data_IF_471693197354
#
_entry.id   IF_471693197354
#
_cell.length_a   1.000
_cell.length_b   1.000
_cell.length_c   1.000
_cell.angle_alpha   90.00
_cell.angle_beta   90.00
_cell.angle_gamma   90.00
#
_symmetry.space_group_name_H-M   'P 1'
#
loop_
_entity.id
_entity.type
_entity.pdbx_description
1 polymer ?
#
# COMPACT_ATOMS: atom_id res chain seq x y z
N UNK A 1 -31.93 16.09 50.38
CA UNK A 1 -33.24 15.13 50.76
C UNK A 1 -33.77 14.37 49.98
N UNK A 2 -34.24 14.75 48.75
CA UNK A 2 -34.71 14.40 47.87
C UNK A 2 -34.39 13.23 46.61
N UNK A 3 -32.74 13.59 46.54
CA UNK A 3 -31.70 13.01 45.74
C UNK A 3 -31.34 11.62 46.38
N UNK A 4 -31.20 11.70 47.39
CA UNK A 4 -30.75 10.27 48.24
C UNK A 4 -31.74 8.95 48.51
N UNK A 5 -32.98 9.41 48.33
CA UNK A 5 -33.73 8.90 48.23
C UNK A 5 -34.24 7.86 46.90
N UNK A 6 -34.09 8.76 45.80
CA UNK A 6 -34.16 8.45 44.75
C UNK A 6 -32.99 7.41 43.98
N UNK A 7 -31.61 7.71 44.80
CA UNK A 7 -30.57 6.71 44.44
C UNK A 7 -30.86 5.15 45.33
N UNK A 8 -30.93 5.49 46.41
CA UNK A 8 -31.06 4.05 47.27
C UNK A 8 -32.45 2.88 46.76
N UNK A 9 -33.54 4.00 46.07
CA UNK A 9 -34.70 3.38 45.76
C UNK A 9 -34.32 2.71 44.26
N UNK A 10 -33.04 3.37 43.58
CA UNK A 10 -33.06 3.04 41.99
C UNK A 10 -31.86 1.40 42.68
N UNK A 11 -30.75 1.87 43.29
CA UNK A 11 -30.39 0.82 44.13
C UNK A 11 -30.83 -0.71 44.43
N UNK A 12 -32.07 -0.21 44.81
CA UNK A 12 -32.93 -1.51 45.31
C UNK A 12 -33.25 -2.07 44.28
N UNK A 13 -33.79 -1.38 43.17
CA UNK A 13 -34.86 -2.19 41.75
C UNK A 13 -33.76 -2.93 40.98
N UNK A 14 -32.65 -2.11 41.05
CA UNK A 14 -31.33 -2.73 40.35
C UNK A 14 -30.66 -3.98 40.76
N UNK A 15 -30.99 -4.10 41.85
CA UNK A 15 -30.37 -5.59 42.92
C UNK A 15 -31.59 -6.44 42.58
N UNK A 16 -32.85 -5.84 43.07
CA UNK A 16 -34.22 -6.78 42.67
C UNK A 16 -33.94 -7.41 41.04
N UNK A 17 -33.56 -6.47 39.83
CA UNK A 17 -33.50 -7.17 38.60
C UNK A 17 -32.50 -7.95 38.67
N UNK A 18 -31.21 -8.01 39.40
CA UNK A 18 -29.79 -8.76 38.83
C UNK A 18 -30.29 -9.85 39.88
N UNK A 19 -31.13 -9.93 40.87
CA UNK A 19 -31.68 -11.10 41.53
C UNK A 19 -32.18 -12.09 40.51
N UNK A 20 -33.39 -11.73 40.14
CA UNK A 20 -34.32 -12.43 39.77
C UNK A 20 -33.40 -12.71 38.37
N UNK A 21 -32.72 -11.92 37.41
CA UNK A 21 -32.13 -12.22 36.21
C UNK A 21 -31.26 -13.64 36.73
N UNK A 22 -30.23 -13.23 37.95
CA UNK A 22 -29.34 -14.49 37.95
C UNK A 22 -30.03 -15.36 38.53
N UNK A 23 -31.22 -15.52 39.12
CA UNK A 23 -31.88 -16.86 39.21
C UNK A 23 -32.67 -17.36 38.29
N UNK A 24 -32.77 -16.73 37.21
CA UNK A 24 -33.52 -17.33 35.82
C UNK A 24 -32.59 -17.84 35.10
N UNK A 25 -31.04 -17.47 34.98
CA UNK A 25 -30.12 -17.74 34.21
C UNK A 25 -29.51 -19.22 35.09
N UNK A 26 -29.66 -19.42 36.92
CA UNK A 26 -29.26 -20.21 37.29
C UNK A 26 -30.32 -21.64 37.01
N UNK A 27 -31.41 -21.15 36.87
CA UNK A 27 -33.07 -22.32 36.93
C UNK A 27 -32.56 -22.99 35.37
N UNK A 28 -31.79 -22.10 34.44
CA UNK A 28 -31.84 -22.25 33.25
C UNK A 28 -30.74 -22.60 32.53
N UNK A 29 -29.68 -23.18 32.91
CA UNK A 29 -28.55 -23.06 32.15
C UNK A 29 -27.77 -23.15 30.70
N UNK A 30 -28.31 -24.76 30.23
CA UNK A 30 -28.08 -25.27 29.38
C UNK A 30 -28.83 -24.03 28.26
N UNK A 31 -29.69 -23.58 28.29
CA UNK A 31 -30.73 -22.35 27.67
C UNK A 31 -29.98 -21.09 27.08
N UNK A 32 -29.20 -20.80 28.46
CA UNK A 32 -28.64 -19.23 28.32
C UNK A 32 -27.08 -19.58 27.98
N UNK A 33 -26.55 -20.89 27.44
CA UNK A 33 -24.90 -21.67 26.86
C UNK A 33 -25.47 -21.40 25.42
N UNK A 34 -26.51 -22.08 25.40
CA UNK A 34 -27.35 -22.87 24.10
C UNK A 34 -27.22 -20.84 23.34
N UNK A 35 -28.11 -20.26 23.85
CA UNK A 35 -28.61 -18.85 23.08
C UNK A 35 -26.64 -18.06 22.95
N UNK A 36 -26.34 -17.84 23.91
CA UNK A 36 -24.99 -16.81 23.89
C UNK A 36 -23.87 -17.71 22.63
N UNK A 37 -24.15 -18.77 22.40
CA UNK A 37 -23.00 -19.45 21.64
C UNK A 37 -23.77 -19.36 20.35
N UNK A 38 -24.86 -19.51 20.14
CA UNK A 38 -25.68 -19.63 18.95
C UNK A 38 -25.73 -18.27 18.27
N UNK A 39 -25.77 -17.18 19.38
CA UNK A 39 -25.79 -15.34 18.93
C UNK A 39 -24.06 -15.08 18.27
N UNK A 40 -23.38 -15.89 19.89
CA UNK A 40 -21.74 -15.36 18.82
C UNK A 40 -21.65 -16.27 17.60
N UNK A 41 -21.85 -17.24 17.40
CA UNK A 41 -21.53 -17.88 16.16
C UNK A 41 -22.11 -17.51 14.84
N UNK A 42 -23.31 -16.79 15.10
CA UNK A 42 -23.83 -15.84 13.87
C UNK A 42 -23.16 -14.57 13.81
N UNK A 43 -22.50 -14.18 14.88
CA UNK A 43 -21.81 -12.69 14.53
C UNK A 43 -20.73 -13.25 14.01
N UNK A 44 -20.30 -14.44 14.20
CA UNK A 44 -18.75 -15.01 13.49
C UNK A 44 -18.83 -15.21 12.09
N UNK A 45 -19.73 -15.54 11.71
CA UNK A 45 -20.21 -15.24 9.87
C UNK A 45 -20.10 -13.90 8.93
N UNK A 46 -20.23 -13.10 10.03
CA UNK A 46 -19.58 -11.47 9.29
C UNK A 46 -18.43 -11.39 8.62
N UNK A 47 -17.55 -12.47 9.12
CA UNK A 47 -15.79 -12.62 8.98
C UNK A 47 -15.60 -13.04 7.34
N UNK A 48 -16.57 -13.65 6.88
CA UNK A 48 -16.72 -13.90 5.63
C UNK A 48 -16.79 -12.79 4.57
N UNK A 49 -17.32 -11.75 5.12
CA UNK A 49 -17.65 -10.54 4.41
C UNK A 49 -16.19 -9.74 4.60
N UNK A 50 -15.24 -10.14 5.66
CA UNK A 50 -14.19 -8.96 6.09
C UNK A 50 -13.73 -9.07 4.69
N UNK A 51 -13.53 -7.66 4.00
CA UNK A 51 -12.68 -7.04 3.09
C UNK A 51 -11.44 -6.27 3.37
N UNK A 52 -10.41 -7.02 3.02
CA UNK A 52 -9.14 -5.95 3.71
C UNK A 52 -8.77 -4.65 2.63
N UNK A 53 -8.76 -3.88 3.23
CA UNK A 53 -8.30 -2.68 2.15
C UNK A 53 -6.64 -2.51 2.36
N UNK A 54 -5.79 -2.87 1.60
CA UNK A 54 -4.13 -2.74 2.17
C UNK A 54 -3.96 -2.17 0.70
N UNK A 55 -4.17 -0.69 1.14
CA UNK A 55 -3.38 0.62 0.14
C UNK A 55 -3.05 1.69 1.16
N UNK A 56 -1.22 1.79 1.53
CA UNK A 56 -0.78 2.28 2.24
C UNK A 56 -1.75 3.71 2.05
N UNK A 57 -1.90 4.29 0.90
CA UNK A 57 -1.93 5.63 0.09
C UNK A 57 -3.57 6.03 0.65
N UNK A 58 -4.68 5.33 1.17
CA UNK A 58 -5.79 5.64 1.64
C UNK A 58 -5.93 5.68 3.05
N UNK A 59 -4.92 4.21 3.72
CA UNK A 59 -4.83 4.27 5.12
C UNK A 59 -4.19 5.51 6.16
N UNK A 60 -3.15 5.96 5.03
CA UNK A 60 -2.59 7.27 6.27
C UNK A 60 -3.33 8.65 5.93
N UNK A 61 -4.79 8.68 5.02
CA UNK A 61 -5.27 10.03 5.24
C UNK A 61 -6.79 9.72 5.55
N UNK A 62 -6.68 10.96 6.18
CA UNK A 62 -8.30 11.02 7.40
C UNK A 62 -9.32 11.02 5.98
N UNK A 63 -10.10 10.19 6.63
CA UNK A 63 -11.15 9.80 5.44
C UNK A 63 -12.03 11.09 4.65
N UNK A 64 -12.18 12.12 5.59
CA UNK A 64 -12.78 13.63 4.74
C UNK A 64 -12.17 14.47 4.41
N UNK A 65 -10.49 14.10 4.27
CA UNK A 65 -9.59 15.07 3.90
C UNK A 65 -9.67 15.69 2.30
N UNK A 66 -9.49 16.91 2.38
CA UNK A 66 -8.87 17.42 1.44
C UNK A 66 -8.02 16.85 0.63
N UNK A 67 -6.98 16.47 0.57
CA UNK A 67 -6.06 15.57 -0.14
C UNK A 67 -6.33 14.30 -0.90
N UNK A 68 -8.07 13.74 -0.27
CA UNK A 68 -8.73 12.56 -1.02
C UNK A 68 -9.53 12.97 -1.98
N UNK A 69 -9.75 14.33 -1.65
CA UNK A 69 -10.59 14.79 -3.26
C UNK A 69 -9.57 15.38 -4.40
N UNK A 70 -8.82 15.83 -4.41
CA UNK A 70 -7.54 16.54 -4.70
C UNK A 70 -6.86 15.07 -5.79
N UNK A 71 -6.74 13.54 -4.69
CA UNK A 71 -6.10 12.64 -5.41
C UNK A 71 -7.01 12.15 -6.34
N UNK A 72 -8.68 12.20 -5.74
CA UNK A 72 -9.32 11.19 -7.18
C UNK A 72 -9.78 12.75 -7.80
N UNK A 73 -9.74 13.79 -8.22
CA UNK A 73 -9.71 14.22 -9.43
C UNK A 73 -8.92 14.22 -10.17
N UNK A 74 -7.64 14.04 -9.28
CA UNK A 74 -6.43 14.36 -10.01
C UNK A 74 -6.52 12.98 -10.77
N UNK A 75 -6.64 11.71 -10.23
CA UNK A 75 -6.59 10.60 -10.91
C UNK A 75 -7.68 10.48 -12.41
N UNK A 76 -9.00 10.83 -12.04
CA UNK A 76 -9.61 10.82 -13.20
C UNK A 76 -8.95 11.85 -14.07
N UNK A 77 -8.61 13.14 -14.03
CA UNK A 77 -7.95 13.68 -15.42
C UNK A 77 -6.63 13.09 -15.81
N UNK A 78 -5.79 12.52 -14.85
CA UNK A 78 -4.60 11.83 -15.77
C UNK A 78 -4.95 10.04 -16.03
N UNK A 79 -6.00 9.53 -16.44
CA UNK A 79 -6.95 8.60 -16.76
C UNK A 79 -6.15 7.65 -16.13
N UNK A 80 -5.43 7.59 -14.54
CA UNK A 80 -4.46 6.64 -13.89
C UNK A 80 -5.35 5.31 -13.50
N UNK A 81 -5.40 4.72 -14.56
CA UNK A 81 -5.94 2.80 -14.40
C UNK A 81 -5.40 2.50 -13.33
N UNK A 82 -4.79 2.29 -12.14
CA UNK A 82 -4.07 1.64 -11.29
C UNK A 82 -3.66 3.24 -10.54
N UNK A 83 -2.99 1.97 -9.08
CA UNK A 83 -1.74 2.86 -8.31
C UNK A 83 -1.04 3.15 -9.25
N UNK A 84 0.08 4.41 -9.69
CA UNK A 84 1.66 4.44 -10.40
C UNK A 84 2.23 3.29 -9.36
N UNK A 85 2.95 2.49 -10.16
CA UNK A 85 4.28 2.12 -9.34
C UNK A 85 5.28 2.18 -9.79
N UNK A 86 6.42 2.47 -8.79
CA UNK A 86 7.57 3.37 -9.51
C UNK A 86 8.60 2.29 -8.63
N UNK A 87 8.99 1.80 -10.00
CA UNK A 87 10.98 0.64 -9.55
C UNK A 87 12.01 1.54 -9.74
N UNK A 88 12.59 1.40 -8.23
CA UNK A 88 13.42 2.69 -8.16
C UNK A 88 14.65 1.73 -8.06
N UNK A 89 15.62 1.48 -8.62
CA UNK A 89 16.84 0.71 -8.17
C UNK A 89 17.92 1.37 -8.53
N UNK A 90 18.19 0.98 -6.89
CA UNK A 90 19.60 1.63 -6.69
C UNK A 90 21.12 0.94 -6.61
N UNK A 91 22.05 0.89 -7.19
CA UNK A 91 23.26 0.27 -7.75
C UNK A 91 24.50 1.07 -7.18
N UNK A 92 25.17 -0.34 -6.06
CA UNK A 92 26.09 0.16 -5.39
C UNK A 92 27.48 -0.78 -6.24
N UNK A 93 28.53 0.29 -5.96
CA UNK A 93 29.85 -0.39 -6.42
C UNK A 93 29.90 -1.63 -5.34
N UNK A 94 30.37 -2.53 -6.18
CA UNK A 94 30.72 -3.77 -4.86
C UNK A 94 32.02 -3.37 -4.28
N UNK A 95 33.13 -2.72 -4.61
CA UNK A 95 34.34 -2.61 -4.23
C UNK A 95 34.30 -1.13 -3.07
N UNK A 96 32.85 -0.72 -2.78
CA UNK A 96 32.67 0.47 -2.13
C UNK A 96 32.96 1.71 -2.73
N UNK A 97 33.79 1.77 -3.78
CA UNK A 97 34.74 3.23 -5.36
C UNK A 97 33.11 3.72 -6.23
N UNK A 98 33.82 4.50 -6.72
CA UNK A 98 32.58 5.26 -7.63
C UNK A 98 31.99 4.10 -8.59
N UNK A 99 30.97 4.40 -8.91
CA UNK A 99 30.00 3.51 -10.01
C UNK A 99 30.83 4.32 -11.49
N UNK A 100 30.99 5.22 -11.49
CA UNK A 100 31.52 6.33 -12.48
C UNK A 100 32.56 5.46 -13.32
N UNK A 101 33.17 4.49 -13.15
CA UNK A 101 34.41 3.53 -13.40
C UNK A 101 33.79 2.91 -14.59
N UNK A 102 34.11 2.87 -16.02
CA UNK A 102 33.99 2.51 -17.56
C UNK A 102 33.56 0.75 -16.87
N UNK A 103 33.79 0.07 -16.13
CA UNK A 103 33.47 -1.02 -16.15
C UNK A 103 31.96 -1.71 -15.38
N UNK A 104 31.72 -0.16 -14.51
CA UNK A 104 30.43 -0.29 -13.46
C UNK A 104 29.26 0.48 -14.39
N UNK A 105 30.01 1.62 -15.18
CA UNK A 105 28.80 2.25 -16.02
C UNK A 105 28.47 0.95 -17.05
N UNK A 106 29.22 0.17 -17.96
CA UNK A 106 28.24 -0.57 -18.75
C UNK A 106 27.95 -1.34 -18.11
N UNK A 107 27.87 -1.92 -16.71
CA UNK A 107 26.93 -2.83 -16.13
C UNK A 107 25.61 -2.38 -15.71
N UNK A 108 25.68 -1.54 -15.51
CA UNK A 108 24.73 -0.13 -15.18
C UNK A 108 23.66 0.02 -16.45
N UNK A 109 24.38 0.39 -17.49
CA UNK A 109 24.03 0.05 -19.18
C UNK A 109 22.87 -1.24 -19.48
N UNK A 110 23.71 -2.16 -19.20
CA UNK A 110 22.94 -3.31 -19.64
C UNK A 110 21.97 -3.98 -18.24
N UNK A 111 21.98 -3.47 -17.16
CA UNK A 111 20.87 -3.98 -16.21
C UNK A 111 19.27 -2.78 -16.68
N UNK A 112 19.61 -2.03 -16.94
CA UNK A 112 19.08 -0.91 -18.12
C UNK A 112 18.40 -1.59 -18.98
N UNK A 113 19.32 -2.03 -20.46
CA UNK A 113 18.78 -2.55 -21.09
C UNK A 113 17.74 -3.70 -21.34
N UNK A 114 18.46 -4.58 -20.29
CA UNK A 114 17.80 -6.17 -20.03
C UNK A 114 16.31 -5.26 -19.44
N UNK A 115 15.88 -4.47 -18.63
CA UNK A 115 14.96 -4.03 -18.01
C UNK A 115 13.46 -3.25 -18.95
N UNK A 116 14.15 -2.74 -19.42
CA UNK A 116 13.53 -1.79 -20.39
C UNK A 116 13.44 -2.79 -21.97
N UNK A 117 14.00 -3.57 -22.16
CA UNK A 117 13.65 -3.99 -23.58
C UNK A 117 13.93 -5.62 -23.58
N UNK A 118 14.75 -6.25 -22.93
CA UNK A 118 14.72 -8.08 -22.77
C UNK A 118 13.99 -8.58 -22.09
N UNK A 119 13.24 -7.50 -20.87
CA UNK A 119 12.13 -8.21 -19.87
C UNK A 119 10.61 -8.28 -20.20
N UNK A 120 10.47 -9.81 -20.62
CA UNK A 120 9.18 -10.15 -20.95
C UNK A 120 8.82 -11.18 -19.78
N UNK A 121 7.53 -10.61 -19.92
CA UNK A 121 6.35 -11.31 -18.70
C UNK A 121 5.45 -11.73 -19.51
N UNK A 122 5.27 -13.59 -19.00
CA UNK A 122 4.21 -14.45 -19.68
C UNK A 122 3.13 -14.69 -18.82
N UNK A 123 1.69 -13.55 -18.64
CA UNK A 123 0.80 -13.65 -17.69
C UNK A 123 -0.43 -14.30 -18.38
N UNK A 124 -1.45 -15.47 -18.15
CA UNK A 124 -2.44 -15.63 -18.57
C UNK A 124 -2.52 -16.22 -20.68
N UNK A 125 -1.09 -16.83 -20.47
CA UNK A 125 -1.15 -16.81 -22.21
C UNK A 125 -0.65 -15.71 -22.87
N UNK A 126 -0.13 -14.33 -22.64
CA UNK A 126 -0.10 -13.38 -23.03
C UNK A 126 1.30 -13.02 -22.59
N UNK A 127 1.92 -12.10 -23.26
CA UNK A 127 3.81 -12.09 -22.72
C UNK A 127 2.95 -10.04 -23.06
N UNK A 128 3.74 -9.80 -22.01
CA UNK A 128 3.55 -8.18 -21.83
C UNK A 128 5.60 -7.90 -21.97
N UNK A 129 5.74 -7.15 -22.71
CA UNK A 129 7.08 -6.01 -22.53
C UNK A 129 6.77 -5.22 -21.93
N UNK A 130 7.80 -4.68 -21.26
CA UNK A 130 7.90 -3.21 -20.49
C UNK A 130 7.62 -2.22 -20.85
N UNK A 131 7.29 -2.09 -22.63
CA UNK A 131 6.52 -0.84 -23.44
C UNK A 131 5.02 -1.12 -22.89
N UNK A 132 4.47 -2.53 -22.72
CA UNK A 132 3.23 -2.33 -22.92
C UNK A 132 2.76 -2.26 -21.53
N UNK A 133 3.35 -2.45 -20.51
CA UNK A 133 2.86 -2.05 -19.08
C UNK A 133 3.42 -0.27 -18.40
N UNK A 134 4.48 0.63 -19.33
CA UNK A 134 4.88 1.64 -18.78
C UNK A 134 3.83 2.59 -19.40
N UNK A 135 3.46 3.67 -18.52
CA UNK A 135 2.33 4.54 -18.85
C UNK A 135 2.79 6.11 -19.53
N UNK A 136 2.60 7.04 -19.29
CA UNK A 136 2.90 8.40 -19.84
C UNK A 136 4.48 8.39 -19.75
N UNK A 137 5.28 7.81 -18.92
CA UNK A 137 6.60 8.47 -18.69
C UNK A 137 7.71 7.10 -18.64
N UNK A 138 7.31 6.18 -19.47
CA UNK A 138 8.37 5.12 -20.19
C UNK A 138 9.61 5.44 -20.16
N UNK A 139 9.87 7.01 -20.69
CA UNK A 139 11.14 7.14 -21.29
C UNK A 139 11.91 8.07 -20.19
N UNK A 140 11.85 7.94 -18.52
CA UNK A 140 12.87 7.98 -17.27
C UNK A 140 14.01 7.26 -17.13
N UNK A 141 13.98 6.31 -17.68
CA UNK A 141 15.43 5.53 -17.82
C UNK A 141 16.24 5.89 -18.70
N UNK A 142 15.65 6.41 -19.64
CA UNK A 142 16.54 7.13 -20.88
C UNK A 142 18.15 8.29 -21.20
N UNK A 143 17.07 8.96 -19.80
CA UNK A 143 17.84 10.16 -18.87
C UNK A 143 19.12 9.79 -18.37
N UNK A 144 19.38 8.41 -17.53
CA UNK A 144 20.49 7.70 -16.89
C UNK A 144 21.33 7.09 -17.92
N UNK A 145 20.51 6.80 -19.14
CA UNK A 145 21.86 6.34 -20.22
C UNK A 145 22.59 7.29 -21.04
N UNK A 146 21.63 8.23 -21.51
CA UNK A 146 22.36 9.42 -21.57
C UNK A 146 23.61 10.16 -21.51
N UNK A 147 22.89 10.43 -19.51
CA UNK A 147 24.20 10.89 -19.12
C UNK A 147 25.12 9.94 -18.76
N UNK A 148 25.12 8.72 -18.73
CA UNK A 148 26.16 7.91 -18.48
C UNK A 148 27.01 7.43 -19.99
N UNK A 149 26.54 7.49 -21.45
CA UNK A 149 27.41 7.85 -22.37
C UNK A 149 27.72 8.64 -22.19
N UNK A 150 27.20 10.11 -22.12
CA UNK A 150 27.97 11.39 -22.52
C UNK A 150 29.48 11.45 -21.34
N UNK A 151 29.21 11.19 -20.24
CA UNK A 151 30.15 10.73 -19.42
C UNK A 151 31.29 10.11 -19.55
N UNK A 152 31.17 8.91 -20.66
CA UNK A 152 32.32 7.60 -20.65
C UNK A 152 32.72 8.73 -22.07
N UNK A 153 31.82 9.39 -22.81
CA UNK A 153 32.67 9.64 -24.29
C UNK A 153 33.23 11.46 -23.73
N UNK A 154 32.81 11.57 -22.64
CA UNK A 154 34.07 12.66 -22.56
C UNK A 154 35.33 12.58 -21.95
N UNK A 155 35.32 11.18 -20.77
CA UNK A 155 36.59 10.72 -20.61
C UNK A 155 37.71 9.84 -21.46
N UNK A 156 36.99 9.46 -22.81
CA UNK A 156 37.43 9.16 -23.86
C UNK A 156 38.42 10.17 -24.19
N UNK A 157 37.01 11.34 -24.83
CA UNK A 157 37.66 12.50 -25.35
C UNK A 157 38.03 13.20 -24.24
N UNK A 158 39.95 13.39 -24.40
CA UNK A 158 40.68 13.82 -23.72
C UNK A 158 40.65 15.35 -24.01
N UNK A 159 39.41 15.78 -24.53
CA UNK A 159 39.48 17.14 -24.95
C UNK A 159 38.08 17.80 -24.40
N UNK A 160 38.11 19.30 -23.65
CA UNK A 160 37.17 20.19 -23.34
C UNK A 160 36.26 20.61 -24.26
N UNK A 161 35.59 20.22 -25.45
CA UNK A 161 34.75 21.35 -26.28
C UNK A 161 33.39 20.37 -26.60
N UNK A 162 32.42 20.80 -25.46
CA UNK A 162 31.30 20.04 -26.38
C UNK A 162 30.12 21.20 -26.48
N UNK A 163 30.32 22.17 -27.14
CA UNK A 163 29.27 22.89 -26.89
C UNK A 163 28.24 22.59 -26.95
N UNK A 164 26.95 23.22 -25.65
CA UNK A 164 25.66 22.72 -25.82
C UNK A 164 25.14 24.26 -27.12
N UNK A 165 24.71 23.58 -27.65
CA UNK A 165 23.37 24.39 -28.62
C UNK A 165 22.31 23.35 -28.84
#
# INVERSE_FOLDING_TARGET
>A
MSCDRVQVWLEQRIRLFFYDLGSWIGDHPKLCIGVTLTCASLLCLGIVNFKEVNDVRQQFSADNSLSRTEYAIAREFFQEQGSPFYLVIGIRAGDGGSLLRNKYIDRVMDVERLLQYELNVTYENVTYAFSDLCGTQCQMGDAVQYFLTMYKDTKKRKSPNVKLT
#
